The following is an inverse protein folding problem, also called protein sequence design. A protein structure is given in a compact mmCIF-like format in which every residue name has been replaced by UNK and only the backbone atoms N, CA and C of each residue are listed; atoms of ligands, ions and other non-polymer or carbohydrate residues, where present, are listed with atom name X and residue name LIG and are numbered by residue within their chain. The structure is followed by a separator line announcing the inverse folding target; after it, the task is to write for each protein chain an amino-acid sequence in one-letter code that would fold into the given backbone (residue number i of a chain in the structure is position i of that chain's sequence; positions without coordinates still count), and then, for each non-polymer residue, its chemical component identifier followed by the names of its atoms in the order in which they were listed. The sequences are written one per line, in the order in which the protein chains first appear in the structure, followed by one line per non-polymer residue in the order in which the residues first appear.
data_IF_362868296370
#
_entry.id   IF_362868296370
#
_cell.length_a   1.000
_cell.length_b   1.000
_cell.length_c   1.000
_cell.angle_alpha   90.00
_cell.angle_beta   90.00
_cell.angle_gamma   90.00
#
_symmetry.space_group_name_H-M   'P 1'
#
loop_
_entity.id
_entity.type
_entity.pdbx_description
1 polymer ?
#
# COMPACT_ATOMS: atom_id res chain seq x y z
N UNK A 1 7.59 -23.65 12.20
CA UNK A 1 7.93 -22.95 12.61
C UNK A 1 9.26 -23.40 12.71
N UNK A 2 10.48 -22.74 11.61
CA UNK A 2 12.05 -23.08 11.58
C UNK A 2 12.95 -22.54 12.14
N UNK A 3 12.68 -21.60 13.36
CA UNK A 3 13.41 -20.84 14.13
C UNK A 3 14.17 -19.76 13.58
N UNK A 4 14.00 -19.07 12.44
CA UNK A 4 14.20 -18.53 11.69
C UNK A 4 13.86 -16.78 12.06
N UNK A 5 14.30 -16.08 12.67
CA UNK A 5 13.98 -14.67 12.87
C UNK A 5 13.48 -13.64 11.60
N UNK A 6 12.83 -13.25 11.09
CA UNK A 6 12.91 -12.59 10.37
C UNK A 6 12.00 -10.84 10.70
N UNK A 7 13.06 -10.31 10.05
CA UNK A 7 12.87 -8.64 10.72
C UNK A 7 12.37 -8.01 9.12
N UNK A 8 10.99 -7.02 9.34
CA UNK A 8 10.72 -6.57 8.43
C UNK A 8 11.18 -4.97 8.31
N UNK A 9 11.62 -5.27 6.82
CA UNK A 9 12.44 -3.46 6.89
C UNK A 9 11.31 -2.52 5.73
N UNK A 10 11.25 -1.12 5.95
CA UNK A 10 10.47 -0.52 4.99
C UNK A 10 11.27 0.76 4.62
N UNK A 11 11.55 1.18 3.25
CA UNK A 11 12.63 1.97 2.80
C UNK A 11 12.38 2.14 1.13
N UNK A 12 13.10 3.03 0.82
CA UNK A 12 13.33 3.33 -0.85
C UNK A 12 14.49 3.65 -1.26
N UNK A 13 14.78 4.02 -2.81
CA UNK A 13 15.81 4.21 -3.24
C UNK A 13 16.15 5.47 -2.39
N UNK A 14 15.35 6.46 -2.86
CA UNK A 14 15.57 7.99 -2.34
C UNK A 14 15.73 8.24 -0.32
N UNK A 15 15.47 6.91 0.19
CA UNK A 15 16.25 6.77 1.83
C UNK A 15 17.12 5.46 1.63
N UNK A 16 17.77 5.90 0.87
CA UNK A 16 18.94 4.78 0.85
C UNK A 16 18.77 3.44 1.60
N UNK A 17 17.22 2.69 0.95
CA UNK A 17 17.07 1.66 1.84
C UNK A 17 16.69 1.66 3.56
N UNK A 18 16.77 2.95 3.67
CA UNK A 18 16.69 2.91 5.50
C UNK A 18 15.45 3.32 5.64
N UNK A 19 14.49 3.64 6.84
CA UNK A 19 13.37 4.37 6.97
C UNK A 19 12.72 3.71 8.04
N UNK A 20 12.49 2.58 7.94
CA UNK A 20 11.63 1.88 9.54
C UNK A 20 11.42 0.42 9.15
N UNK A 21 11.39 -0.10 10.89
CA UNK A 21 12.44 -1.51 10.95
C UNK A 21 10.97 -1.76 12.10
N UNK A 22 10.77 -3.24 11.81
CA UNK A 22 10.16 -4.15 12.97
C UNK A 22 10.32 -4.96 13.15
N UNK A 23 11.00 -5.45 14.16
CA UNK A 23 11.36 -6.76 14.61
C UNK A 23 11.10 -7.65 15.78
N UNK A 24 9.77 -6.87 15.65
CA UNK A 24 8.80 -7.71 16.97
C UNK A 24 8.09 -9.55 15.71
N UNK A 25 8.19 -10.18 17.07
CA UNK A 25 7.34 -11.79 16.40
C UNK A 25 5.91 -11.71 17.14
N UNK A 26 5.86 -10.56 17.72
CA UNK A 26 4.24 -10.58 18.19
C UNK A 26 3.20 -10.29 16.95
N UNK A 27 1.96 -11.37 16.84
CA UNK A 27 0.93 -11.09 15.81
C UNK A 27 0.34 -9.95 15.13
N UNK A 28 0.02 -9.09 16.34
CA UNK A 28 -0.29 -8.00 15.98
C UNK A 28 -0.08 -6.68 15.03
N UNK A 29 1.63 -7.18 15.19
CA UNK A 29 2.21 -6.25 14.80
C UNK A 29 2.96 -6.90 13.19
N UNK A 30 2.73 -8.23 12.94
CA UNK A 30 3.12 -8.42 12.05
C UNK A 30 2.76 -8.06 10.39
N UNK A 31 2.13 -6.97 10.75
CA UNK A 31 1.89 -6.35 9.21
C UNK A 31 2.23 -4.86 9.30
N UNK A 32 2.69 -4.46 10.34
CA UNK A 32 3.22 -3.08 10.50
C UNK A 32 4.85 -3.23 10.12
N UNK A 33 5.46 -1.93 9.58
CA UNK A 33 6.47 -1.77 9.07
C UNK A 33 7.91 -1.45 10.01
N UNK A 34 7.19 -1.31 11.41
CA UNK A 34 8.10 -1.25 12.87
C UNK A 34 7.43 0.43 13.03
N UNK A 35 8.84 0.85 14.08
CA UNK A 35 9.00 2.37 14.21
C UNK A 35 10.51 3.06 13.36
N UNK A 36 10.18 4.27 12.97
CA UNK A 36 10.87 4.47 12.05
C UNK A 36 12.30 4.83 12.75
N UNK A 37 13.39 5.16 12.05
CA UNK A 37 15.01 4.15 12.58
C UNK A 37 15.03 6.33 12.92
N UNK A 38 16.15 5.90 13.97
CA UNK A 38 16.30 7.12 14.87
C UNK A 38 16.96 8.07 13.93
N UNK A 39 17.66 7.46 12.80
CA UNK A 39 18.24 8.90 12.14
C UNK A 39 17.43 9.63 11.35
N UNK A 40 16.36 9.00 11.23
CA UNK A 40 15.22 9.68 10.43
C UNK A 40 13.96 10.58 11.31
N UNK A 41 13.95 11.57 11.47
CA UNK A 41 12.13 12.51 11.95
C UNK A 41 11.24 11.57 10.74
N UNK A 42 10.30 11.98 11.28
CA UNK A 42 8.98 11.58 10.30
C UNK A 42 7.61 12.56 10.89
N UNK A 43 6.58 12.46 9.79
CA UNK A 43 5.33 13.15 10.54
C UNK A 43 4.25 13.14 9.23
N UNK A 44 3.32 13.20 9.80
CA UNK A 44 2.26 12.75 8.66
C UNK A 44 1.31 13.66 7.94
N UNK A 45 1.59 14.42 7.16
CA UNK A 45 1.00 15.08 6.29
C UNK A 45 0.19 15.07 5.27
N UNK A 46 -1.38 14.91 5.70
CA UNK A 46 -2.58 14.65 5.40
C UNK A 46 -2.87 13.10 5.18
N UNK A 47 -2.12 12.47 6.00
CA UNK A 47 -1.65 10.54 5.76
C UNK A 47 -0.90 10.63 5.22
N UNK A 48 0.29 11.00 4.30
CA UNK A 48 1.11 10.99 3.78
C UNK A 48 2.48 10.76 4.51
N UNK A 49 3.34 10.06 4.70
CA UNK A 49 4.60 10.02 5.36
C UNK A 49 5.54 10.70 4.48
N UNK A 50 5.65 11.50 5.33
CA UNK A 50 6.78 12.32 5.46
C UNK A 50 8.00 12.24 6.21
N UNK A 51 9.11 12.01 5.47
CA UNK A 51 10.56 11.83 6.36
C UNK A 51 11.43 13.22 5.87
N UNK A 52 12.51 13.15 6.56
CA UNK A 52 13.70 14.07 6.94
C UNK A 52 14.60 13.89 7.81
N UNK A 53 16.30 13.99 7.48
CA UNK A 53 17.34 13.30 8.21
C UNK A 53 18.33 12.59 7.24
N UNK A 54 19.32 12.10 7.53
CA UNK A 54 20.62 11.67 7.03
C UNK A 54 19.82 10.24 5.84
N UNK A 55 19.84 9.61 6.13
CA UNK A 55 18.82 8.94 4.73
C UNK A 55 18.42 9.50 3.54
N UNK A 56 18.35 10.59 3.60
CA UNK A 56 17.51 11.11 2.80
C UNK A 56 18.04 11.47 1.74
N UNK A 57 18.13 11.33 0.33
CA UNK A 57 18.75 11.43 -0.74
C UNK A 57 19.28 13.30 -1.20
N UNK A 58 20.16 13.64 -1.62
CA UNK A 58 20.47 14.69 -1.72
C UNK A 58 19.36 15.30 -3.35
N UNK A 59 18.71 14.17 -3.83
CA UNK A 59 18.07 14.71 -4.84
C UNK A 59 18.51 13.64 -6.19
N UNK A 60 17.56 14.05 -7.08
CA UNK A 60 17.66 13.00 -8.46
C UNK A 60 18.83 13.68 -9.21
N UNK A 61 19.89 12.84 -9.60
CA UNK A 61 20.55 13.23 -10.59
C UNK A 61 19.73 14.15 -12.18
N UNK A 62 20.72 15.31 -12.31
CA UNK A 62 20.40 16.09 -13.19
C UNK A 62 18.99 16.13 -13.33
N UNK A 63 18.15 16.07 -12.29
CA UNK A 63 16.85 16.39 -12.42
C UNK A 63 16.38 17.54 -10.88
N UNK A 64 16.56 18.57 -11.42
CA UNK A 64 16.34 19.39 -9.81
C UNK A 64 14.69 19.75 -9.60
N UNK A 65 14.03 19.47 -10.76
CA UNK A 65 12.62 20.03 -10.75
C UNK A 65 11.91 18.49 -9.99
N UNK A 66 12.23 17.38 -10.71
CA UNK A 66 11.64 15.88 -10.00
C UNK A 66 12.39 16.40 -8.54
N UNK A 67 13.21 16.02 -8.31
CA UNK A 67 13.35 16.83 -6.61
C UNK A 67 12.57 17.65 -5.77
N UNK A 68 12.23 18.90 -6.45
CA UNK A 68 11.38 19.65 -5.90
C UNK A 68 10.23 19.12 -5.67
N UNK A 69 9.69 18.49 -6.77
CA UNK A 69 8.58 17.91 -6.34
C UNK A 69 8.04 16.90 -5.23
N UNK A 70 9.47 16.12 -4.56
CA UNK A 70 9.27 15.00 -3.76
C UNK A 70 10.27 15.38 -2.00
N UNK A 71 11.21 16.47 -2.42
CA UNK A 71 11.20 16.89 -0.93
C UNK A 71 11.43 18.82 -0.91
N UNK A 72 10.27 19.43 -0.07
CA UNK A 72 9.74 20.56 0.10
C UNK A 72 11.26 21.56 0.53
N UNK A 73 10.91 22.75 0.49
CA UNK A 73 11.74 23.77 1.10
C UNK A 73 12.34 23.23 2.64
N UNK A 74 11.58 22.65 3.62
CA UNK A 74 12.07 22.67 4.75
C UNK A 74 12.78 21.51 4.83
N UNK A 75 13.07 20.42 3.58
CA UNK A 75 14.16 19.09 3.81
C UNK A 75 12.99 18.12 3.74
N UNK A 76 11.71 18.43 4.12
CA UNK A 76 10.90 16.61 4.02
C UNK A 76 10.50 16.20 2.91
N UNK A 77 11.22 15.03 2.90
CA UNK A 77 11.39 14.31 1.48
C UNK A 77 9.44 13.48 2.16
N UNK A 78 8.56 13.98 0.77
CA UNK A 78 7.78 12.92 0.84
C UNK A 78 7.33 11.78 -0.28
N UNK A 79 7.40 10.42 0.79
CA UNK A 79 7.19 9.06 0.66
C UNK A 79 5.96 8.82 -0.67
N UNK A 80 4.81 9.71 -0.89
CA UNK A 80 3.80 9.28 -1.57
C UNK A 80 3.28 8.15 -1.31
N UNK A 81 3.71 7.70 0.24
CA UNK A 81 2.64 6.68 0.89
C UNK A 81 2.16 6.88 1.99
N UNK A 82 0.82 6.69 2.09
CA UNK A 82 0.12 6.51 3.33
C UNK A 82 0.22 6.01 4.11
N UNK A 83 0.49 6.30 5.55
CA UNK A 83 0.35 5.62 6.76
C UNK A 83 -0.57 5.91 7.77
N UNK A 84 -0.09 5.30 9.10
CA UNK A 84 -0.99 5.82 10.46
C UNK A 84 0.01 4.86 10.70
N UNK A 85 0.10 6.03 12.55
CA UNK A 85 0.75 5.32 13.80
C UNK A 85 0.16 5.08 14.19
N UNK A 86 0.28 4.41 15.44
CA UNK A 86 -0.24 3.41 16.52
C UNK A 86 0.21 4.31 17.96
N UNK A 87 -0.57 4.40 19.03
CA UNK A 87 0.13 4.79 20.28
C UNK A 87 1.30 4.18 20.96
N UNK A 88 1.54 3.30 20.07
CA UNK A 88 3.00 2.31 20.66
C UNK A 88 4.01 2.87 19.63
N UNK A 89 3.90 3.95 18.72
CA UNK A 89 5.13 3.93 18.07
C UNK A 89 4.92 2.88 16.44
N UNK A 90 4.54 2.08 16.61
CA UNK A 90 4.04 1.05 15.34
C UNK A 90 3.35 1.80 14.29
N UNK A 91 4.12 1.93 13.06
CA UNK A 91 3.85 2.83 11.49
C UNK A 91 3.03 1.39 10.96
N UNK A 92 2.18 1.48 9.87
CA UNK A 92 1.42 0.52 9.50
C UNK A 92 1.12 1.81 7.70
N UNK A 93 1.52 1.08 6.61
CA UNK A 93 1.66 1.01 5.51
C UNK A 93 0.17 0.69 5.02
N UNK A 94 -0.39 1.99 4.61
CA UNK A 94 -2.55 1.53 3.70
C UNK A 94 -2.15 1.62 2.93
N UNK A 95 -1.67 3.00 1.83
CA UNK A 95 -1.39 2.63 0.74
C UNK A 95 -0.35 3.81 -0.16
N UNK A 96 -0.73 4.27 -1.25
CA UNK A 96 0.07 5.15 -1.96
C UNK A 96 -0.89 6.15 -2.37
N UNK A 97 -0.26 7.16 -1.95
CA UNK A 97 -0.97 8.91 -2.25
C UNK A 97 -2.05 8.80 -3.93
N UNK A 98 -0.72 8.22 -4.71
CA UNK A 98 -0.97 8.75 -6.07
C UNK A 98 -2.25 6.99 -7.06
N UNK A 99 -2.67 6.37 -5.70
CA UNK A 99 -3.36 5.69 -5.71
C UNK A 99 -4.89 5.78 -5.66
N UNK A 100 -4.70 6.78 -4.56
CA UNK A 100 -6.56 6.75 -3.88
C UNK A 100 -7.54 7.08 -4.52
N UNK A 101 -8.69 6.24 -4.50
CA UNK A 101 -9.87 6.57 -5.10
C UNK A 101 -10.11 7.51 -4.58
N UNK A 102 -10.42 8.94 -5.08
CA UNK A 102 -10.79 9.91 -4.73
C UNK A 102 -12.69 9.90 -5.40
N UNK A 103 -13.39 9.17 -4.34
CA UNK A 103 -15.01 9.21 -5.08
C UNK A 103 -15.95 10.71 -4.60
N UNK A 104 -17.12 10.69 -6.00
CA UNK A 104 -17.67 11.88 -6.51
C UNK A 104 -18.47 12.30 -5.15
N UNK A 105 -18.50 11.36 -4.15
CA UNK A 105 -19.03 11.38 -2.35
C UNK A 105 -18.16 12.35 -1.75
N UNK A 106 -16.58 12.43 -2.13
CA UNK A 106 -15.34 13.44 -1.28
C UNK A 106 -14.90 12.51 -0.49
N UNK A 107 -14.84 10.48 -0.41
CA UNK A 107 -14.45 10.06 0.10
C UNK A 107 -13.02 8.69 -0.55
N UNK A 108 -11.77 9.09 0.76
CA UNK A 108 -10.89 8.54 -0.22
C UNK A 108 -10.84 7.03 0.20
N UNK A 109 -10.66 5.93 -0.62
CA UNK A 109 -10.56 4.73 -0.54
C UNK A 109 -8.80 4.73 -1.27
N UNK A 110 -8.20 3.67 -0.01
CA UNK A 110 -7.45 2.90 -0.50
C UNK A 110 -7.75 1.72 -1.29
N UNK A 111 -7.05 1.47 -3.07
CA UNK A 111 -7.07 0.11 -3.16
C UNK A 111 -6.22 -0.69 -2.08
N UNK A 112 -5.63 -0.24 -1.95
CA UNK A 112 -4.29 -1.29 -1.05
C UNK A 112 -4.69 -2.19 0.23
N UNK A 113 -5.79 -1.20 0.69
CA UNK A 113 -6.37 -1.54 1.63
C UNK A 113 -7.87 -2.80 1.59
N UNK A 114 -8.30 -2.77 0.67
CA UNK A 114 -9.32 -3.46 -0.08
C UNK A 114 -8.88 -4.80 -0.29
N UNK A 115 -7.74 -4.66 -1.21
CA UNK A 115 -6.47 -5.77 -1.57
C UNK A 115 -6.53 -6.44 -0.83
N UNK A 116 -5.79 -6.15 0.48
CA UNK A 116 -5.24 -6.99 1.50
C UNK A 116 -6.62 -7.47 2.21
N UNK A 117 -7.95 -7.13 1.77
CA UNK A 117 -8.93 -8.05 2.17
C UNK A 117 -9.28 -9.03 1.50
N UNK A 118 -8.56 -9.25 0.57
CA UNK A 118 -9.05 -10.57 -0.81
C UNK A 118 -7.77 -11.52 -0.59
N UNK A 119 -6.45 -10.91 -0.06
CA UNK A 119 -5.27 -11.94 0.09
C UNK A 119 -5.49 -13.26 0.56
N UNK A 120 -6.76 -13.22 1.80
CA UNK A 120 -7.01 -14.65 2.07
C UNK A 120 -7.74 -15.83 1.21
N UNK A 121 -8.29 -15.48 0.62
CA UNK A 121 -8.82 -16.29 -0.68
C UNK A 121 -7.83 -16.98 -1.49
N UNK A 122 -7.51 -18.02 -1.30
CA UNK A 122 -6.45 -18.88 -1.61
C UNK A 122 -6.55 -18.98 -3.44
N UNK A 123 -7.86 -19.07 -3.89
CA UNK A 123 -8.93 -18.98 -4.84
C UNK A 123 -7.98 -17.95 -6.09
N UNK A 124 -7.61 -16.78 -5.29
CA UNK A 124 -7.02 -15.68 -5.90
C UNK A 124 -5.79 -15.79 -6.42
N UNK A 125 -5.30 -15.45 -7.68
CA UNK A 125 -3.98 -15.63 -8.02
C UNK A 125 -3.47 -14.34 -8.10
N UNK A 126 -4.25 -13.00 -8.62
CA UNK A 126 -4.01 -11.66 -8.67
C UNK A 126 -5.46 -11.04 -8.83
N UNK A 127 -5.13 -9.64 -8.00
CA UNK A 127 -6.36 -8.86 -8.09
C UNK A 127 -5.26 -7.67 -7.93
N UNK A 128 -6.53 -6.37 -8.23
CA UNK A 128 -5.97 -5.02 -8.42
C UNK A 128 -7.35 -4.00 -7.80
N UNK A 129 -7.74 -3.18 -6.93
CA UNK A 129 -8.49 -2.62 -7.39
C UNK A 129 -8.53 -1.43 -7.63
N UNK A 130 -9.14 -0.86 -8.18
CA UNK A 130 -9.37 0.11 -9.25
C UNK A 130 -11.00 1.33 -9.12
N UNK A 131 -10.42 2.80 -9.60
CA UNK A 131 -12.21 2.95 -10.13
C UNK A 131 -12.22 2.54 -11.48
N UNK A 132 -13.39 2.06 -11.81
CA UNK A 132 -13.80 1.98 -12.90
C UNK A 132 -15.76 2.28 -13.09
N UNK A 133 -15.84 3.31 -14.11
CA UNK A 133 -17.21 3.42 -14.08
C UNK A 133 -17.68 4.41 -12.83
N UNK A 134 -17.30 5.27 -11.94
CA UNK A 134 -17.04 5.55 -10.55
C UNK A 134 -18.01 4.52 -9.87
N UNK A 135 -17.33 3.29 -9.60
CA UNK A 135 -17.12 2.01 -8.52
C UNK A 135 -15.73 1.77 -8.13
N UNK A 136 -15.82 1.10 -7.00
CA UNK A 136 -15.02 0.64 -6.72
C UNK A 136 -14.57 -0.94 -7.38
N UNK A 137 -14.21 -1.12 -8.17
CA UNK A 137 -13.87 -2.81 -9.25
C UNK A 137 -12.41 -3.25 -8.49
N UNK A 138 -13.07 -4.79 -8.41
CA UNK A 138 -11.43 -5.40 -7.78
C UNK A 138 -11.53 -6.52 -9.18
N UNK A 139 -10.83 -6.29 -9.92
CA UNK A 139 -10.29 -6.60 -11.12
C UNK A 139 -9.22 -8.25 -10.35
N UNK A 140 -9.84 -9.15 -11.09
CA UNK A 140 -9.29 -10.48 -10.37
C UNK A 140 -9.23 -11.17 -11.43
N UNK A 141 -7.79 -12.12 -11.10
CA UNK A 141 -7.48 -13.51 -12.13
C UNK A 141 -7.19 -14.57 -10.93
N UNK A 142 -8.08 -15.74 -11.53
CA UNK A 142 -8.26 -16.54 -10.83
C UNK A 142 -8.53 -17.78 -11.84
N UNK A 143 -8.95 -19.17 -11.60
CA UNK A 143 -9.22 -20.45 -12.64
C UNK A 143 -10.52 -19.70 -12.63
N UNK A 144 -10.81 -20.09 -13.78
CA UNK A 144 -12.25 -20.17 -14.35
C UNK A 144 -13.12 -20.84 -14.04
N UNK A 145 -13.31 -22.11 -13.25
CA UNK A 145 -13.61 -23.15 -12.37
C UNK A 145 -14.19 -22.43 -10.88
N UNK A 146 -13.34 -21.40 -10.45
CA UNK A 146 -13.50 -20.84 -9.34
C UNK A 146 -13.54 -19.75 -9.12
N UNK A 147 -14.26 -18.87 -10.23
CA UNK A 147 -15.34 -17.44 -10.19
C UNK A 147 -16.18 -17.74 -9.53
N UNK A 148 -16.95 -18.25 -9.32
CA UNK A 148 -17.90 -18.52 -8.32
C UNK A 148 -17.81 -18.17 -7.11
N UNK A 149 -17.12 -19.15 -6.71
CA UNK A 149 -16.75 -18.96 -5.41
C UNK A 149 -15.78 -17.95 -4.47
N UNK A 150 -15.01 -17.40 -5.67
CA UNK A 150 -14.25 -15.78 -5.77
C UNK A 150 -15.11 -14.94 -5.19
N UNK A 151 -16.32 -15.17 -6.03
CA UNK A 151 -17.53 -13.93 -6.35
C UNK A 151 -18.10 -13.56 -4.83
N UNK A 152 -18.75 -15.01 -4.12
CA UNK A 152 -19.28 -15.45 -3.52
C UNK A 152 -18.38 -14.65 -2.18
N UNK A 153 -16.85 -14.92 -2.31
CA UNK A 153 -16.16 -14.58 -1.02
C UNK A 153 -15.81 -13.30 -1.05
N UNK A 154 -15.98 -11.91 -2.06
CA UNK A 154 -15.87 -11.27 -2.47
C UNK A 154 -17.48 -10.30 -1.85
N UNK A 155 -18.18 -10.72 -1.98
CA UNK A 155 -19.75 -10.22 -1.86
C UNK A 155 -19.62 -10.74 -0.23
N UNK A 156 -19.18 -11.84 0.58
CA UNK A 156 -19.24 -11.91 1.78
C UNK A 156 -17.85 -10.60 3.06
N UNK A 157 -16.66 -10.22 2.07
CA UNK A 157 -15.89 -9.32 2.40
C UNK A 157 -16.62 -7.93 2.63
N UNK A 158 -17.83 -7.34 1.51
CA UNK A 158 -18.46 -6.52 1.30
C UNK A 158 -19.62 -6.19 2.06
N UNK A 159 -20.00 -7.09 3.05
CA UNK A 159 -21.06 -7.17 3.62
C UNK A 159 -20.61 -6.57 5.35
N UNK A 160 -19.03 -6.45 5.22
CA UNK A 160 -18.33 -5.76 6.64
C UNK A 160 -17.62 -3.98 6.05
N UNK A 161 -17.97 -3.65 4.92
CA UNK A 161 -17.97 -3.00 4.49
C UNK A 161 -19.22 -1.50 3.86
N UNK A 162 -18.26 -0.47 4.51
CA UNK A 162 -19.36 0.81 4.39
C UNK A 162 -19.43 0.60 2.27
N UNK A 163 -20.64 1.26 2.46
CA UNK A 163 -20.99 1.27 1.35
C UNK A 163 -20.40 1.67 -0.41
N UNK A 164 -19.68 2.69 0.14
CA UNK A 164 -18.77 3.63 -0.56
C UNK A 164 -17.63 2.75 -1.08
N UNK A 165 -16.78 1.60 -0.07
CA UNK A 165 -15.81 0.85 0.09
C UNK A 165 -16.67 -0.39 -0.39
N UNK A 166 -17.34 -0.95 -1.31
CA UNK A 166 -17.75 -2.27 -1.86
C UNK A 166 -18.01 -2.26 -3.07
N UNK A 167 -16.88 -3.40 -3.56
CA UNK A 167 -16.35 -3.79 -4.33
C UNK A 167 -17.67 -4.64 -5.81
N UNK A 168 -17.05 -4.13 -6.72
CA UNK A 168 -17.78 -4.70 -8.17
C UNK A 168 -16.48 -6.05 -8.45
N UNK A 169 -16.89 -7.19 -8.70
CA UNK A 169 -15.84 -8.49 -8.82
C UNK A 169 -16.34 -8.22 -10.03
N UNK A 170 -14.71 -8.16 -10.86
CA UNK A 170 -14.76 -8.16 -12.17
C UNK A 170 -13.58 -9.47 -12.59
N UNK A 171 -13.51 -10.58 -13.76
CA UNK A 171 -12.50 -11.45 -14.16
C UNK A 171 -11.71 -10.73 -15.15
N UNK A 172 -10.20 -10.98 -14.67
CA UNK A 172 -9.61 -10.98 -15.75
C UNK A 172 -9.32 -12.69 -16.45
N UNK A 173 -9.55 -12.42 -17.85
CA UNK A 173 -9.35 -13.73 -18.71
C UNK A 173 -8.07 -13.98 -19.06
N UNK A 174 -7.15 -13.08 -18.17
CA UNK A 174 -5.17 -13.72 -18.44
C UNK A 174 -4.54 -13.18 -17.36
N UNK A 175 -4.06 -13.64 -16.82
CA UNK A 175 -3.04 -12.86 -15.47
C UNK A 175 -2.73 -11.00 -16.31
N UNK A 176 -2.61 -10.36 -14.58
CA UNK A 176 -2.77 -8.72 -14.80
C UNK A 176 -1.02 -8.28 -15.26
N UNK A 177 -1.69 -7.31 -15.92
CA UNK A 177 -0.29 -6.93 -16.42
C UNK A 177 1.04 -6.20 -15.25
N UNK A 178 1.90 -6.25 -15.74
CA UNK A 178 3.46 -5.93 -15.07
C UNK A 178 4.11 -5.01 -15.29
N UNK A 179 4.67 -4.49 -14.52
CA UNK A 179 5.74 -3.90 -15.08
C UNK A 179 7.51 -4.59 -15.11
N UNK A 180 8.79 -3.96 -15.86
CA UNK A 180 9.49 -5.28 -16.02
C UNK A 180 10.08 -5.69 -14.85
N UNK A 181 9.96 -5.16 -13.91
CA UNK A 181 10.39 -5.17 -12.05
C UNK A 181 9.17 -6.13 -11.26
N UNK A 182 8.21 -7.11 -12.52
CA UNK A 182 7.33 -7.60 -11.61
C UNK A 182 5.80 -7.11 -11.13
N UNK A 183 6.15 -5.90 -10.83
CA UNK A 183 5.02 -5.63 -9.87
C UNK A 183 3.88 -5.11 -10.92
N UNK A 184 2.57 -5.49 -10.56
CA UNK A 184 1.43 -5.07 -11.05
C UNK A 184 1.48 -3.91 -11.52
N UNK A 185 0.37 -3.64 -12.88
CA UNK A 185 0.29 -2.52 -13.39
C UNK A 185 -1.42 -2.34 -12.85
N UNK A 186 -1.65 -0.80 -12.54
CA UNK A 186 -2.99 -0.35 -12.06
C UNK A 186 -3.66 0.07 -13.13
#
# INVERSE_FOLDING_TARGET
DRGFFIAQMYGMTETCGDGAWNSSQEAKYLTSVGHVDLSCEYKLDDGELCMRGNPIMLGYYKDPEGTAEVIDADGWFHTGDIARVEEDGYMYLTGRKKNVIILDSGENVSPEELEKLLVPCADIQECIVKEKDKKICALIYCDPAKQDAVKEFVTGVNRGLPLYKRMVTEFSAQPLPRNAMGKLLR
#
